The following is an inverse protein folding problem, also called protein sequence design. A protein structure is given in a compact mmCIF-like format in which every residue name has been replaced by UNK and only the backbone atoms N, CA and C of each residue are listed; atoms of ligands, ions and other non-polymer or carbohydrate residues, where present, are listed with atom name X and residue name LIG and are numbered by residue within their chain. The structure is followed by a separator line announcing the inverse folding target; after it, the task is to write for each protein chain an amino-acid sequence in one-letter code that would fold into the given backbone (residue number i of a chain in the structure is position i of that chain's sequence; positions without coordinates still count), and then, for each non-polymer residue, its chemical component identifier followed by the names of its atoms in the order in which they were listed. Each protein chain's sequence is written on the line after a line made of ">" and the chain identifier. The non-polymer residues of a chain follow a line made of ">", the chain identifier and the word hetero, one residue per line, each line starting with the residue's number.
data_IF_161943557905
#
_entry.id   IF_161943557905
#
_cell.length_a   1.000
_cell.length_b   1.000
_cell.length_c   1.000
_cell.angle_alpha   90.00
_cell.angle_beta   90.00
_cell.angle_gamma   90.00
#
_symmetry.space_group_name_H-M   'P 1'
#
loop_
_entity.id
_entity.type
_entity.pdbx_description
1 polymer ?
#
# COMPACT_ATOMS: atom_id res chain seq x y z
N UNK A 1 -15.60 76.26 -41.91
CA UNK A 1 -15.16 74.78 -42.53
C UNK A 1 -15.66 74.35 -40.50
N UNK A 2 -16.89 73.67 -40.44
CA UNK A 2 -16.99 73.67 -39.23
C UNK A 2 -16.95 71.83 -39.34
N UNK A 3 -16.21 70.89 -38.78
CA UNK A 3 -16.46 69.76 -38.84
C UNK A 3 -16.84 69.58 -37.18
N UNK A 4 -17.98 68.62 -37.16
CA UNK A 4 -18.32 68.79 -35.68
C UNK A 4 -17.66 67.05 -35.48
N UNK A 5 -16.89 66.48 -34.27
CA UNK A 5 -16.50 65.95 -33.83
C UNK A 5 -17.49 65.21 -33.05
N UNK A 6 -17.97 64.04 -33.96
CA UNK A 6 -18.70 62.92 -32.86
C UNK A 6 -17.97 61.98 -32.23
N UNK A 7 -17.77 62.56 -30.88
CA UNK A 7 -17.59 61.65 -29.87
C UNK A 7 -17.94 60.65 -29.55
N UNK A 8 -17.61 59.66 -30.06
CA UNK A 8 -18.01 57.86 -29.60
C UNK A 8 -18.27 57.61 -27.91
N UNK A 9 -19.00 57.14 -27.44
CA UNK A 9 -19.13 57.12 -25.62
C UNK A 9 -18.70 55.56 -25.52
N UNK A 10 -18.04 55.24 -25.03
CA UNK A 10 -17.63 53.51 -24.89
C UNK A 10 -18.92 53.19 -24.02
N UNK A 11 -19.75 51.92 -24.24
CA UNK A 11 -20.66 51.28 -23.71
C UNK A 11 -19.68 50.14 -22.88
N UNK A 12 -19.88 50.95 -21.30
CA UNK A 12 -19.37 50.18 -20.20
C UNK A 12 -20.27 48.42 -20.68
N UNK A 13 -19.73 47.29 -21.07
CA UNK A 13 -20.12 46.09 -20.59
C UNK A 13 -20.56 46.06 -19.13
N UNK A 14 -22.19 46.02 -19.81
CA UNK A 14 -22.66 45.93 -17.71
C UNK A 14 -22.02 44.28 -17.49
N UNK A 15 -21.85 44.24 -16.04
CA UNK A 15 -20.75 43.26 -15.55
C UNK A 15 -21.95 42.39 -14.37
N UNK A 16 -22.18 41.62 -15.36
CA UNK A 16 -23.27 40.62 -15.15
C UNK A 16 -22.90 39.92 -13.69
N UNK A 17 -23.28 40.01 -12.45
CA UNK A 17 -22.97 39.45 -10.71
C UNK A 17 -23.80 38.50 -11.48
N UNK A 18 -23.49 37.52 -10.20
CA UNK A 18 -24.08 36.35 -9.80
C UNK A 18 -24.91 36.81 -8.65
N UNK A 19 -26.03 35.94 -9.40
CA UNK A 19 -27.28 36.15 -8.22
C UNK A 19 -26.84 35.33 -6.62
N UNK A 20 -27.01 35.80 -5.69
CA UNK A 20 -27.18 35.57 -4.19
C UNK A 20 -27.91 34.29 -4.09
N UNK A 21 -28.84 34.17 -4.80
CA UNK A 21 -29.85 32.48 -5.10
C UNK A 21 -28.87 31.61 -5.88
N UNK A 22 -28.24 31.89 -6.69
CA UNK A 22 -27.36 30.33 -7.50
C UNK A 22 -26.44 30.31 -6.85
N UNK A 23 -25.23 31.05 -5.97
CA UNK A 23 -24.51 30.81 -4.94
C UNK A 23 -25.10 29.85 -3.87
N UNK A 24 -26.38 29.95 -3.30
CA UNK A 24 -26.77 29.14 -2.65
C UNK A 24 -27.00 27.64 -3.04
N UNK A 25 -27.79 27.64 -4.52
CA UNK A 25 -28.14 26.56 -5.03
C UNK A 25 -26.73 25.58 -5.22
N UNK A 26 -25.71 26.23 -5.42
CA UNK A 26 -24.83 25.68 -5.94
C UNK A 26 -23.79 24.88 -4.51
N UNK A 27 -24.03 25.77 -3.55
CA UNK A 27 -24.02 25.54 -2.42
C UNK A 27 -24.51 23.91 -1.67
N UNK A 28 -25.78 23.95 -1.94
CA UNK A 28 -27.11 23.04 -1.70
C UNK A 28 -26.67 21.44 -2.53
N UNK A 29 -26.64 21.91 -3.67
CA UNK A 29 -25.97 21.11 -4.93
C UNK A 29 -24.99 20.20 -4.19
N UNK A 30 -23.42 20.65 -4.13
CA UNK A 30 -22.56 20.35 -3.87
C UNK A 30 -22.73 19.53 -2.63
N UNK A 31 -23.22 20.07 -1.35
CA UNK A 31 -23.42 19.50 -0.27
C UNK A 31 -24.33 17.99 -0.25
N UNK A 32 -25.08 18.32 -1.54
CA UNK A 32 -25.84 17.28 -1.56
C UNK A 32 -25.11 15.84 -1.93
N UNK A 33 -24.40 16.20 -2.97
CA UNK A 33 -23.27 15.12 -3.43
C UNK A 33 -21.97 14.76 -2.32
N UNK A 34 -21.89 15.79 -1.95
CA UNK A 34 -20.26 15.18 -0.92
C UNK A 34 -21.09 14.54 0.01
N UNK A 35 -22.31 14.25 0.74
CA UNK A 35 -23.01 13.84 1.99
C UNK A 35 -23.27 12.68 0.98
N UNK A 36 -23.49 12.47 0.15
CA UNK A 36 -23.70 10.86 -0.61
C UNK A 36 -22.70 9.88 -1.26
N UNK A 37 -21.25 10.92 -1.58
CA UNK A 37 -19.61 10.48 -2.18
C UNK A 37 -18.88 10.07 -1.13
N UNK A 38 -19.11 10.91 0.29
CA UNK A 38 -17.83 10.42 1.47
C UNK A 38 -18.18 9.11 1.81
N UNK A 39 -19.03 8.70 2.19
CA UNK A 39 -18.92 7.08 2.42
C UNK A 39 -18.63 6.59 1.41
N UNK A 40 -18.82 6.18 0.32
CA UNK A 40 -18.04 5.34 -0.60
C UNK A 40 -16.90 5.93 -0.81
N UNK A 41 -15.92 6.82 -0.53
CA UNK A 41 -14.96 7.11 -0.96
C UNK A 41 -13.99 6.37 0.51
N UNK A 42 -14.63 6.38 1.53
CA UNK A 42 -13.76 6.00 2.88
C UNK A 42 -13.75 4.55 2.22
N UNK A 43 -14.73 3.75 1.85
CA UNK A 43 -14.38 2.37 2.09
C UNK A 43 -13.67 1.79 0.76
N UNK A 44 -13.57 2.44 -0.57
CA UNK A 44 -12.82 2.47 -1.29
C UNK A 44 -11.28 2.37 -1.24
N UNK A 45 -10.96 3.50 0.09
CA UNK A 45 -9.24 3.43 0.74
C UNK A 45 -9.10 2.24 1.43
N UNK A 46 -9.93 1.62 2.08
CA UNK A 46 -9.80 0.48 2.99
C UNK A 46 -9.74 -0.76 2.03
N UNK A 47 -10.72 -0.94 0.80
CA UNK A 47 -10.61 -2.59 0.01
C UNK A 47 -8.88 -1.44 -0.80
N UNK A 48 -8.94 -0.52 -1.55
CA UNK A 48 -7.43 -0.67 -1.88
C UNK A 48 -6.03 -1.01 -1.16
N UNK A 49 -6.14 -0.78 -0.23
CA UNK A 49 -5.51 -1.21 0.88
C UNK A 49 -5.18 -2.83 1.09
N UNK A 50 -6.57 -3.41 1.24
CA UNK A 50 -6.59 -4.46 1.92
C UNK A 50 -6.24 -5.73 0.29
N UNK A 51 -6.24 -4.93 -0.97
CA UNK A 51 -5.95 -5.45 -2.34
C UNK A 51 -4.57 -5.35 -2.28
N UNK A 52 -3.81 -4.03 -1.70
CA UNK A 52 -2.69 -4.06 -2.27
C UNK A 52 -1.88 -5.10 -1.08
N UNK A 53 -2.36 -5.49 0.23
CA UNK A 53 -1.91 -6.28 0.93
C UNK A 53 -2.00 -7.74 0.02
N UNK A 54 -3.16 -8.01 -0.54
CA UNK A 54 -3.24 -9.07 -0.90
C UNK A 54 -2.13 -9.34 -1.87
N UNK A 55 -1.54 -8.33 -2.85
CA UNK A 55 -0.88 -8.29 -3.73
C UNK A 55 0.76 -8.50 -3.34
N UNK A 56 0.98 -7.78 -2.20
CA UNK A 56 2.45 -7.87 -1.51
C UNK A 56 2.48 -9.25 -0.74
N UNK A 57 1.70 -10.04 -0.30
CA UNK A 57 1.13 -11.68 0.16
C UNK A 57 1.81 -12.50 -1.08
N UNK A 58 0.94 -12.06 -2.37
CA UNK A 58 1.34 -12.80 -3.28
C UNK A 58 2.92 -12.76 -4.01
N UNK A 59 3.46 -11.81 -3.91
CA UNK A 59 4.66 -11.53 -4.35
C UNK A 59 5.52 -12.00 -3.07
N UNK A 60 5.39 -12.13 -1.92
CA UNK A 60 5.78 -12.83 -0.78
C UNK A 60 5.92 -14.41 -1.01
N UNK A 61 4.97 -14.83 -1.86
CA UNK A 61 4.85 -16.12 -1.71
C UNK A 61 5.19 -16.95 -3.10
N UNK A 62 5.77 -16.01 -4.26
CA UNK A 62 5.95 -16.28 -5.11
C UNK A 62 7.89 -16.17 -5.27
N UNK A 63 8.10 -14.67 -4.76
CA UNK A 63 9.61 -14.40 -4.25
C UNK A 63 10.16 -15.48 -3.26
N UNK A 64 9.23 -16.01 -2.72
CA UNK A 64 9.55 -17.44 -1.37
C UNK A 64 9.65 -18.95 -2.43
N UNK A 65 8.87 -19.02 -3.66
CA UNK A 65 9.15 -20.06 -4.02
C UNK A 65 10.38 -20.23 -5.56
N UNK A 66 10.56 -18.68 -5.60
CA UNK A 66 11.56 -18.49 -6.61
C UNK A 66 13.35 -18.41 -5.97
N UNK A 67 12.97 -18.45 -4.70
CA UNK A 67 14.54 -18.38 -3.72
C UNK A 67 14.36 -19.65 -3.66
N UNK A 68 13.74 -20.22 -3.10
CA UNK A 68 14.22 -22.16 -3.15
C UNK A 68 14.12 -22.47 -4.10
N UNK A 69 13.76 -22.33 -5.42
CA UNK A 69 14.08 -22.90 -6.34
C UNK A 69 15.82 -22.66 -6.90
N UNK A 70 16.08 -21.43 -6.84
CA UNK A 70 17.23 -21.24 -6.75
C UNK A 70 18.38 -21.92 -6.01
N UNK A 71 17.88 -22.05 -4.40
CA UNK A 71 18.29 -22.56 -3.22
C UNK A 71 18.65 -24.43 -3.52
N UNK A 72 17.54 -24.81 -4.39
CA UNK A 72 17.48 -25.58 -4.85
C UNK A 72 18.81 -26.30 -5.68
N UNK A 73 19.02 -25.50 -6.85
CA UNK A 73 20.17 -25.51 -7.94
C UNK A 73 21.27 -25.63 -7.27
N UNK A 74 21.61 -24.91 -6.16
CA UNK A 74 22.37 -24.45 -5.90
C UNK A 74 23.08 -25.15 -4.68
N UNK A 75 22.22 -26.09 -4.39
CA UNK A 75 22.52 -27.08 -3.42
C UNK A 75 22.35 -26.32 -1.69
N UNK A 76 22.07 -25.15 -1.49
CA UNK A 76 22.11 -24.52 -0.42
C UNK A 76 20.42 -24.39 0.38
N UNK A 77 19.64 -25.35 -0.05
CA UNK A 77 18.58 -25.59 0.01
C UNK A 77 17.79 -25.97 1.86
N UNK A 78 19.05 -26.52 2.06
CA UNK A 78 18.97 -27.23 3.55
C UNK A 78 19.82 -26.68 4.46
N UNK A 79 20.23 -25.53 3.80
CA UNK A 79 21.19 -24.30 5.06
C UNK A 79 20.80 -23.73 6.00
N UNK A 80 20.82 -23.99 7.29
CA UNK A 80 20.62 -22.68 8.28
C UNK A 80 20.29 -21.40 8.13
N UNK A 81 21.69 -20.78 7.19
CA UNK A 81 22.22 -19.56 6.53
C UNK A 81 22.45 -19.84 5.42
N UNK A 82 22.39 -18.74 3.90
CA UNK A 82 22.98 -18.68 3.03
C UNK A 82 22.42 -17.83 2.30
N UNK A 83 23.20 -17.46 1.03
CA UNK A 83 22.36 -16.40 0.41
C UNK A 83 22.10 -17.42 -1.16
N UNK A 84 21.11 -16.44 -2.16
CA UNK A 84 20.70 -16.68 -3.07
C UNK A 84 20.61 -15.69 -4.11
N UNK A 85 20.85 -15.53 -5.95
CA UNK A 85 21.10 -14.25 -5.95
C UNK A 85 19.92 -13.95 -7.32
N UNK A 86 18.96 -13.28 -6.79
CA UNK A 86 17.86 -13.03 -7.72
C UNK A 86 17.87 -11.49 -8.10
N UNK A 87 17.74 -11.77 -9.27
CA UNK A 87 17.97 -10.50 -10.15
C UNK A 87 19.29 -9.63 -10.22
N UNK A 88 20.34 -10.42 -9.66
CA UNK A 88 21.48 -9.73 -9.53
C UNK A 88 22.09 -9.22 -8.05
N UNK A 89 20.88 -9.43 -7.55
CA UNK A 89 20.92 -9.40 -5.74
C UNK A 89 21.00 -10.06 -4.77
N UNK A 90 22.00 -10.26 -3.84
CA UNK A 90 21.78 -10.95 -3.17
C UNK A 90 20.94 -10.71 -1.69
N UNK A 91 20.25 -12.23 -2.07
CA UNK A 91 19.38 -12.65 -0.60
C UNK A 91 19.74 -13.35 -0.16
N UNK A 92 19.63 -12.85 1.79
CA UNK A 92 20.10 -13.96 2.34
C UNK A 92 18.89 -14.75 2.60
N UNK A 93 18.88 -16.24 2.66
CA UNK A 93 18.19 -17.36 2.73
C UNK A 93 18.40 -17.91 3.95
N UNK A 94 17.31 -18.73 4.88
CA UNK A 94 17.20 -19.26 6.00
C UNK A 94 16.46 -20.84 5.59
N UNK A 95 17.00 -22.08 5.19
CA UNK A 95 16.34 -23.53 4.84
C UNK A 95 16.02 -23.48 3.15
N UNK A 96 16.58 -22.37 2.57
CA UNK A 96 16.52 -21.69 1.08
C UNK A 96 15.07 -20.78 0.49
N UNK A 97 14.52 -20.35 1.56
CA UNK A 97 13.56 -19.39 1.47
C UNK A 97 14.23 -18.22 2.15
N UNK A 98 13.62 -16.77 1.69
CA UNK A 98 14.17 -15.21 2.07
C UNK A 98 14.19 -15.21 3.60
N UNK A 99 15.38 -14.90 4.55
CA UNK A 99 15.38 -15.47 5.80
C UNK A 99 14.41 -13.97 6.28
N UNK A 100 13.68 -13.63 7.12
CA UNK A 100 12.99 -13.08 8.35
C UNK A 100 13.35 -11.64 8.35
N UNK A 101 13.85 -10.65 7.57
CA UNK A 101 14.63 -10.01 7.61
C UNK A 101 14.40 -8.93 6.55
N UNK A 102 14.10 -7.38 6.73
CA UNK A 102 13.28 -6.31 6.15
C UNK A 102 14.42 -6.51 4.89
N UNK A 103 15.74 -6.52 4.83
CA UNK A 103 16.53 -6.44 3.64
C UNK A 103 16.52 -7.99 2.95
N UNK A 104 16.00 -9.15 3.58
CA UNK A 104 16.17 -10.18 2.35
C UNK A 104 14.41 -10.29 1.56
N UNK A 105 13.50 -9.65 2.32
CA UNK A 105 12.01 -9.64 2.35
C UNK A 105 11.67 -8.64 0.78
N UNK A 106 12.35 -7.48 1.40
CA UNK A 106 12.11 -6.11 0.18
C UNK A 106 13.19 -6.82 -1.32
N UNK A 107 14.23 -7.37 -0.93
CA UNK A 107 15.46 -7.54 -2.02
C UNK A 107 14.41 -8.71 -2.74
N UNK A 108 13.77 -9.86 -2.11
CA UNK A 108 12.79 -11.01 -2.79
C UNK A 108 11.74 -10.63 -3.42
N UNK A 109 10.77 -10.03 -2.77
CA UNK A 109 9.37 -9.45 -2.93
C UNK A 109 9.26 -8.33 -3.73
N UNK A 110 10.53 -7.80 -4.10
CA UNK A 110 10.57 -6.01 -4.71
C UNK A 110 9.40 -4.83 -3.60
N UNK A 111 9.38 -5.02 -2.30
CA UNK A 111 8.68 -4.58 -1.28
C UNK A 111 9.50 -3.03 -1.14
N UNK A 112 9.02 -1.95 -1.82
CA UNK A 112 8.72 -0.68 -1.10
C UNK A 112 8.60 -0.22 0.10
N UNK A 113 9.85 0.62 0.82
CA UNK A 113 9.68 0.99 2.03
C UNK A 113 9.02 2.17 2.44
N UNK A 114 8.38 2.92 1.17
CA UNK A 114 7.45 3.96 1.24
C UNK A 114 6.02 3.48 1.67
N UNK A 115 5.98 2.33 0.87
CA UNK A 115 4.16 1.37 0.57
C UNK A 115 4.37 0.34 1.91
N UNK A 116 5.30 -0.33 2.05
CA UNK A 116 5.68 -1.54 3.38
C UNK A 116 6.44 -1.19 4.33
N UNK A 117 6.06 -0.84 5.43
CA UNK A 117 6.65 -1.34 6.66
C UNK A 117 7.24 -2.94 6.90
N UNK A 118 8.34 -3.11 7.54
CA UNK A 118 8.45 -4.75 7.83
C UNK A 118 9.02 -4.37 9.29
N UNK A 119 7.77 -4.67 10.37
CA UNK A 119 7.97 -4.90 11.57
C UNK A 119 7.98 -6.05 12.16
N UNK A 120 8.70 -6.17 13.59
CA UNK A 120 8.83 -7.18 14.50
C UNK A 120 7.79 -7.16 15.29
N UNK A 121 7.84 -8.21 16.30
CA UNK A 121 7.06 -8.05 17.22
C UNK A 121 7.32 -7.49 18.37
N UNK A 122 8.24 -6.55 18.58
CA UNK A 122 8.29 -5.55 19.38
C UNK A 122 7.94 -4.40 19.41
N UNK A 123 7.23 -4.38 18.07
CA UNK A 123 6.35 -2.91 17.17
C UNK A 123 5.04 -2.97 18.18
N UNK A 124 4.39 -1.89 17.83
CA UNK A 124 3.02 -1.91 19.40
C UNK A 124 1.83 -1.77 18.43
N UNK A 125 2.16 -1.10 17.07
CA UNK A 125 1.07 -1.65 15.63
C UNK A 125 0.90 -3.57 15.77
N UNK A 126 1.40 -3.89 15.69
CA UNK A 126 1.36 -5.28 14.92
C UNK A 126 0.72 -6.49 15.34
N UNK A 127 0.12 -7.44 14.84
CA UNK A 127 -0.56 -8.41 15.52
C UNK A 127 0.77 -9.30 16.67
N UNK A 128 -0.29 -10.20 17.41
CA UNK A 128 0.26 -10.89 18.68
C UNK A 128 1.50 -12.05 17.38
N UNK A 129 2.58 -11.96 17.36
CA UNK A 129 3.66 -13.11 16.90
C UNK A 129 4.86 -13.41 17.55
N UNK A 130 5.33 -14.34 17.20
CA UNK A 130 6.72 -14.65 17.45
C UNK A 130 7.64 -13.93 17.28
N UNK A 131 9.34 -13.89 17.97
CA UNK A 131 10.50 -13.55 17.10
C UNK A 131 11.23 -13.92 15.94
N UNK A 132 10.56 -15.26 15.44
CA UNK A 132 10.61 -15.85 14.55
C UNK A 132 10.08 -15.02 13.46
N UNK A 133 8.73 -14.15 13.57
CA UNK A 133 8.00 -13.70 12.49
C UNK A 133 8.16 -12.13 12.09
N UNK A 134 8.15 -11.55 10.94
CA UNK A 134 7.72 -10.48 10.42
C UNK A 134 6.51 -10.16 10.21
N UNK A 135 5.65 -8.99 10.29
CA UNK A 135 4.57 -7.93 10.26
C UNK A 135 5.22 -7.28 9.08
N UNK A 136 4.46 -7.60 7.85
CA UNK A 136 4.45 -6.28 6.63
C UNK A 136 3.28 -6.03 6.50
N UNK A 137 2.84 -4.43 6.85
CA UNK A 137 2.14 -3.77 7.17
C UNK A 137 2.45 -2.33 5.96
N UNK A 138 0.94 -1.19 5.82
CA UNK A 138 0.99 -0.52 5.17
C UNK A 138 1.98 0.39 5.82
N UNK A 139 3.03 1.49 4.75
CA UNK A 139 3.70 2.12 5.96
C UNK A 139 3.42 3.40 6.40
N UNK A 140 2.42 3.69 5.91
CA UNK A 140 1.24 4.95 6.52
C UNK A 140 -0.18 3.87 7.17
N UNK A 141 -0.04 4.82 8.57
CA UNK A 141 -1.23 4.43 9.03
C UNK A 141 -1.39 2.81 9.36
N UNK A 142 0.06 2.10 10.10
CA UNK A 142 0.46 0.39 9.89
C UNK A 142 -1.19 0.05 11.14
N UNK A 143 -1.47 -0.79 10.79
CA UNK A 143 -2.95 -1.80 11.81
C UNK A 143 -2.12 -2.56 12.13
N UNK A 144 -2.80 -3.47 13.69
CA UNK A 144 -2.53 -4.96 14.06
C UNK A 144 -3.23 -5.45 12.72
N UNK A 145 -4.19 -4.73 12.69
CA UNK A 145 -5.65 -5.40 11.97
C UNK A 145 -5.08 -5.80 10.57
N UNK A 146 -4.06 -4.74 9.73
CA UNK A 146 -4.10 -4.69 8.56
C UNK A 146 -2.26 -5.15 8.42
N UNK A 147 -2.05 -6.28 7.89
CA UNK A 147 -0.61 -7.06 8.23
C UNK A 147 -0.90 -8.15 7.43
N UNK A 148 0.56 -8.64 7.02
CA UNK A 148 1.01 -9.80 6.36
C UNK A 148 2.42 -10.72 7.50
N UNK A 149 1.82 -11.82 7.65
CA UNK A 149 2.75 -12.60 8.41
C UNK A 149 3.40 -13.51 8.09
N UNK A 150 4.90 -12.71 7.63
CA UNK A 150 5.98 -13.94 7.30
C UNK A 150 6.58 -14.69 8.53
N UNK A 151 6.20 -16.18 8.43
CA UNK A 151 6.91 -16.59 9.42
C UNK A 151 8.16 -17.52 8.98
N UNK A 152 9.30 -17.35 9.32
CA UNK A 152 10.67 -17.73 8.48
C UNK A 152 10.55 -19.22 8.49
N UNK A 153 11.47 -20.24 6.96
CA UNK A 153 11.32 -21.40 7.48
C UNK A 153 12.46 -21.98 8.50
N UNK A 154 11.93 -23.28 9.21
CA UNK A 154 12.84 -24.09 10.05
C UNK A 154 14.03 -24.66 9.21
N UNK A 155 14.51 -26.22 9.72
CA UNK A 155 14.78 -27.10 9.26
C UNK A 155 13.89 -28.49 8.58
N UNK A 156 12.73 -28.28 9.25
CA UNK A 156 11.45 -29.07 8.93
C UNK A 156 10.09 -28.28 8.43
N UNK A 157 10.31 -27.13 8.49
CA UNK A 157 8.54 -26.02 7.59
C UNK A 157 9.28 -25.27 7.27
N UNK A 158 8.74 -25.44 5.97
CA UNK A 158 9.11 -24.06 4.87
C UNK A 158 8.02 -22.88 5.77
N UNK A 159 8.57 -21.70 5.17
CA UNK A 159 8.58 -20.83 5.21
C UNK A 159 6.89 -20.00 5.09
N UNK A 160 6.14 -19.10 5.72
CA UNK A 160 4.66 -19.26 5.55
C UNK A 160 4.84 -17.34 5.46
N UNK A 161 3.25 -16.96 4.48
CA UNK A 161 3.18 -15.91 4.22
C UNK A 161 1.45 -15.93 4.17
N UNK A 162 1.28 -15.84 5.34
CA UNK A 162 -0.72 -15.36 5.60
C UNK A 162 -0.93 -13.93 6.21
N UNK A 163 -2.30 -14.10 6.04
CA UNK A 163 -2.95 -12.91 6.35
C UNK A 163 -3.99 -13.43 7.30
N UNK A 164 -3.60 -12.69 8.77
CA UNK A 164 -4.61 -13.52 9.50
C UNK A 164 -6.02 -13.11 9.01
N UNK A 165 -6.82 -13.99 9.57
CA UNK A 165 -8.07 -14.31 9.53
C UNK A 165 -8.79 -12.71 10.25
N UNK A 166 -9.62 -12.25 9.49
CA UNK A 166 -10.21 -10.67 9.85
C UNK A 166 -9.05 -9.57 9.89
N UNK A 167 -7.42 -10.02 8.99
CA UNK A 167 -6.79 -8.72 9.13
C UNK A 167 -6.43 -7.99 7.96
N UNK A 168 -7.47 -8.02 6.76
CA UNK A 168 -7.36 -8.13 5.30
C UNK A 168 -8.60 -7.68 4.57
N UNK A 169 -9.76 -7.27 5.97
CA UNK A 169 -11.28 -6.53 4.72
C UNK A 169 -10.49 -5.17 4.96
N UNK A 170 -11.56 -4.42 4.28
CA UNK A 170 -11.50 -3.09 4.12
C UNK A 170 -12.11 -2.18 5.18
N UNK A 171 -12.58 -2.97 6.16
CA UNK A 171 -13.08 -2.12 7.44
C UNK A 171 -11.80 -2.71 8.39
N UNK A 172 -10.94 -3.28 8.32
CA UNK A 172 -9.57 -3.53 8.88
C UNK A 172 -8.59 -2.82 8.68
N UNK A 173 -8.22 -2.91 7.44
CA UNK A 173 -7.66 -1.86 6.47
C UNK A 173 -7.49 -0.18 6.58
N UNK A 174 -8.90 0.13 7.00
CA UNK A 174 -9.06 1.44 7.05
C UNK A 174 -8.29 2.61 7.88
#
# INVERSE_FOLDING_TARGET
>A
MNKQARTAIPQRAAQSGFTLIELIVVIVILGILAATALPKFSDLSGDARAASLNAAAGALRSAGAIAHGQALVNGTAREASSTVTLEGVSVATVYGYPAATAVALRAAAGLNAEDYRIATSTDSDVPTMSASQLAIQPAKNPKAACAIIYTEATASTPATVEIPVNTGTAATCL
#
